data_IF_601025514057
#
_entry.id   IF_601025514057
#
_cell.length_a   1.000
_cell.length_b   1.000
_cell.length_c   1.000
_cell.angle_alpha   90.00
_cell.angle_beta   90.00
_cell.angle_gamma   90.00
#
_symmetry.space_group_name_H-M   'P 1'
#
loop_
_entity.id
_entity.type
_entity.pdbx_description
1 polymer ?
#
# COMPACT_ATOMS: atom_id res chain seq x y z
N UNK A 1 3.88 6.48 36.68
CA UNK A 1 4.20 6.49 35.15
C UNK A 1 3.24 5.10 34.76
N UNK A 2 2.10 6.15 34.39
CA UNK A 2 1.38 5.00 33.22
C UNK A 2 2.02 5.02 31.90
N UNK A 3 2.53 4.00 32.22
CA UNK A 3 3.24 3.50 30.63
C UNK A 3 1.29 4.20 29.54
N UNK A 4 1.40 5.06 28.97
CA UNK A 4 0.41 5.30 27.97
C UNK A 4 1.00 4.63 26.61
N UNK A 5 0.32 3.71 26.55
CA UNK A 5 0.49 3.18 25.42
C UNK A 5 -0.54 4.08 24.53
N UNK A 6 0.62 4.42 23.58
CA UNK A 6 -0.11 5.50 22.44
C UNK A 6 -0.80 4.31 21.46
N UNK A 7 -2.24 4.13 21.40
CA UNK A 7 -3.00 3.98 20.95
C UNK A 7 -2.40 4.00 19.75
N UNK A 8 -1.62 3.36 18.91
CA UNK A 8 -1.41 3.30 17.27
C UNK A 8 -2.26 3.32 16.68
N UNK A 9 -3.14 4.27 15.65
CA UNK A 9 -3.48 4.44 14.26
C UNK A 9 -3.03 3.54 13.30
N UNK A 10 -3.21 2.13 13.42
CA UNK A 10 -2.88 0.95 12.64
C UNK A 10 -3.54 1.22 10.91
N UNK A 11 -5.01 1.95 11.57
CA UNK A 11 -5.55 2.04 10.01
C UNK A 11 -4.37 2.90 9.30
N UNK A 12 -3.99 4.25 9.52
CA UNK A 12 -3.24 5.08 8.85
C UNK A 12 -2.14 4.96 8.49
N UNK A 13 -1.43 3.63 9.11
CA UNK A 13 -0.18 3.25 9.59
C UNK A 13 -0.21 2.37 8.16
N UNK A 14 -0.39 0.93 8.17
CA UNK A 14 -0.91 0.12 7.43
C UNK A 14 -1.63 0.69 5.89
N UNK A 15 -2.77 1.15 6.03
CA UNK A 15 -3.02 1.89 4.93
C UNK A 15 -1.96 3.03 4.08
N UNK A 16 -1.00 3.74 5.01
CA UNK A 16 0.09 4.39 4.18
C UNK A 16 1.43 3.10 3.57
N UNK A 17 1.61 2.67 4.05
CA UNK A 17 2.67 1.32 3.96
C UNK A 17 2.05 0.51 2.61
N UNK A 18 1.11 0.01 2.60
CA UNK A 18 0.22 -0.36 1.31
C UNK A 18 -0.16 0.48 -0.06
N UNK A 19 0.07 2.10 0.70
CA UNK A 19 -0.42 2.25 -0.23
C UNK A 19 1.23 3.08 -0.97
N UNK A 20 2.21 3.38 -0.36
CA UNK A 20 3.58 3.68 -0.65
C UNK A 20 4.00 2.47 -1.77
N UNK A 21 3.73 0.95 -1.14
CA UNK A 21 4.43 0.07 -2.59
C UNK A 21 3.45 0.20 -3.56
N UNK A 22 1.64 0.41 -3.50
CA UNK A 22 0.93 0.76 -4.45
C UNK A 22 1.48 1.65 -5.46
N UNK A 23 2.30 2.81 -4.79
CA UNK A 23 2.89 3.83 -5.94
C UNK A 23 3.88 3.26 -6.48
N UNK A 24 4.64 2.63 -5.94
CA UNK A 24 6.11 1.97 -6.53
C UNK A 24 5.70 1.08 -7.99
N UNK A 25 4.34 0.05 -7.42
CA UNK A 25 4.20 -0.83 -8.64
C UNK A 25 3.49 0.15 -9.69
N UNK A 26 3.11 1.16 -9.56
CA UNK A 26 2.50 2.62 -10.45
C UNK A 26 3.34 3.05 -11.32
N UNK A 27 4.78 3.59 -10.22
CA UNK A 27 5.97 3.91 -11.07
C UNK A 27 6.52 2.98 -11.95
N UNK A 28 7.15 1.60 -11.50
CA UNK A 28 6.96 0.61 -12.43
C UNK A 28 6.40 0.38 -13.71
N UNK A 29 5.00 0.35 -13.73
CA UNK A 29 4.12 0.45 -14.52
C UNK A 29 4.28 1.38 -15.85
N UNK A 30 4.54 2.09 -15.18
CA UNK A 30 4.85 3.70 -16.44
C UNK A 30 6.03 3.43 -16.77
N UNK A 31 7.60 3.23 -16.35
CA UNK A 31 8.59 3.34 -16.39
C UNK A 31 9.49 2.22 -16.90
N UNK A 32 8.75 0.96 -16.85
CA UNK A 32 9.35 -0.05 -17.35
C UNK A 32 9.58 -0.20 -18.83
N UNK A 33 10.19 -0.47 -19.52
CA UNK A 33 10.69 -0.60 -21.34
C UNK A 33 9.77 -1.93 -21.35
N UNK A 34 9.74 -2.97 -21.19
CA UNK A 34 9.06 -4.17 -21.75
C UNK A 34 7.59 -4.38 -21.08
N UNK A 35 6.65 -4.88 -21.49
CA UNK A 35 5.68 -5.29 -21.46
C UNK A 35 5.35 -6.10 -20.08
N UNK A 36 5.70 -6.72 -19.97
CA UNK A 36 5.54 -7.57 -18.62
C UNK A 36 5.77 -7.18 -17.52
N UNK A 37 7.14 -6.43 -17.75
CA UNK A 37 7.32 -5.17 -16.19
C UNK A 37 6.36 -4.74 -15.96
N UNK A 38 5.87 -3.85 -17.49
CA UNK A 38 4.67 -3.33 -17.22
C UNK A 38 3.63 -3.83 -16.38
N UNK A 39 2.98 -4.57 -16.64
CA UNK A 39 1.45 -5.36 -16.20
C UNK A 39 2.54 -5.81 -15.09
N UNK A 40 2.96 -6.12 -14.22
CA UNK A 40 3.61 -6.90 -13.18
C UNK A 40 3.39 -5.92 -12.12
N UNK A 41 4.54 -4.07 -12.84
CA UNK A 41 4.02 -3.41 -11.84
C UNK A 41 2.36 -2.92 -11.76
N UNK A 42 1.45 -2.88 -12.55
CA UNK A 42 -0.01 -2.68 -12.62
C UNK A 42 -0.25 -3.65 -11.90
N UNK A 43 -0.58 -4.75 -12.13
CA UNK A 43 -0.80 -5.97 -10.80
C UNK A 43 -0.23 -5.50 -9.73
N UNK A 44 1.02 -5.52 -8.90
CA UNK A 44 1.30 -4.88 -7.61
C UNK A 44 0.36 -4.06 -6.83
N UNK A 45 0.38 -2.69 -8.55
CA UNK A 45 -0.10 -1.22 -8.08
C UNK A 45 -1.63 -2.00 -7.51
N UNK A 46 -2.53 -2.47 -8.14
CA UNK A 46 -4.01 -3.08 -8.27
C UNK A 46 -4.15 -3.56 -6.65
N UNK A 47 -3.36 -4.39 -6.67
CA UNK A 47 -3.37 -5.51 -5.50
C UNK A 47 -3.00 -5.21 -4.15
N UNK A 48 -1.48 -4.24 -4.27
CA UNK A 48 -1.75 -3.25 -2.85
C UNK A 48 -2.52 -2.07 -2.43
N UNK A 49 -3.11 -1.31 -3.51
CA UNK A 49 -3.90 -0.30 -3.21
C UNK A 49 -5.45 -0.72 -3.14
N UNK A 50 -5.46 -2.30 -3.42
CA UNK A 50 -7.04 -3.05 -2.61
C UNK A 50 -6.91 -3.10 -1.31
N UNK A 51 -5.59 -4.08 -0.79
CA UNK A 51 -5.44 -4.12 0.33
C UNK A 51 -5.35 -3.05 0.80
N UNK A 52 -4.65 -1.70 0.64
CA UNK A 52 -4.55 -0.20 1.22
C UNK A 52 -6.03 -0.39 2.05
N UNK A 53 -6.65 0.14 1.14
CA UNK A 53 -8.81 0.09 1.07
C UNK A 53 -9.06 -1.30 2.33
N UNK A 54 -8.68 -2.21 2.50
CA UNK A 54 -9.23 -3.41 3.08
C UNK A 54 -8.59 -3.39 4.47
N UNK A 55 -7.40 -2.60 4.26
CA UNK A 55 -6.58 -2.43 6.21
C UNK A 55 -7.39 -1.49 6.60
N UNK A 56 -7.91 -0.07 5.99
CA UNK A 56 -8.54 0.97 6.27
C UNK A 56 -10.02 0.04 6.99
N UNK A 57 -10.62 -0.75 6.45
CA UNK A 57 -11.57 -1.16 6.65
C UNK A 57 -11.71 -1.97 7.86
N UNK A 58 -10.63 -3.06 7.71
CA UNK A 58 -10.03 -3.91 9.38
C UNK A 58 -10.10 -3.11 10.81
N UNK A 59 -9.07 -1.75 10.00
CA UNK A 59 -8.82 -1.09 11.22
C UNK A 59 -9.18 -0.05 11.82
N UNK A 60 -10.34 0.13 11.10
CA UNK A 60 -11.37 1.01 11.27
C UNK A 60 -12.37 0.72 12.32
#
# INVERSE_FOLDING_TARGET
MSEGSIESDKEVGVALALGAIAVVGAVVMLAYPGQLGKAWGFAGAFVFATLAVGAVQLFD
#
